data_IF_159604449027
#
_entry.id   IF_159604449027
#
_cell.length_a   1.000
_cell.length_b   1.000
_cell.length_c   1.000
_cell.angle_alpha   90.00
_cell.angle_beta   90.00
_cell.angle_gamma   90.00
#
_symmetry.space_group_name_H-M   'P 1'
#
loop_
_entity.id
_entity.type
_entity.pdbx_description
1 polymer ?
#
# COMPACT_ATOMS: atom_id res chain seq x y z
N UNK A 1 26.67 -0.77 3.81
CA UNK A 1 26.92 -1.82 2.45
C UNK A 1 27.65 -2.87 3.94
N UNK A 2 25.92 -3.44 4.16
CA UNK A 2 25.73 -4.71 5.29
C UNK A 2 24.44 -5.17 4.94
N UNK A 3 24.54 -6.35 4.71
CA UNK A 3 23.41 -7.47 4.71
C UNK A 3 22.90 -7.50 5.98
N UNK A 4 21.07 -7.57 5.71
CA UNK A 4 20.51 -7.06 7.77
C UNK A 4 20.63 -8.78 7.46
N UNK A 5 20.84 -8.82 9.28
CA UNK A 5 20.51 -9.94 9.68
C UNK A 5 19.72 -10.81 9.42
N UNK A 6 18.32 -10.36 9.35
CA UNK A 6 17.54 -11.11 8.36
C UNK A 6 17.58 -11.94 7.37
N UNK A 7 18.00 -11.24 6.23
CA UNK A 7 17.78 -11.61 5.36
C UNK A 7 18.95 -13.11 5.17
N UNK A 8 20.33 -13.17 6.57
CA UNK A 8 20.98 -14.13 6.41
C UNK A 8 19.80 -15.49 6.82
N UNK A 9 18.84 -15.28 7.31
CA UNK A 9 18.14 -16.39 8.30
C UNK A 9 17.18 -17.06 6.93
N UNK A 10 17.53 -16.82 5.59
CA UNK A 10 16.97 -17.30 4.60
C UNK A 10 17.72 -18.62 4.15
N UNK A 11 17.46 -19.77 4.44
CA UNK A 11 17.85 -20.98 3.75
C UNK A 11 18.15 -20.89 2.83
N UNK A 12 20.04 -20.79 2.90
CA UNK A 12 20.85 -20.88 1.58
C UNK A 12 20.41 -21.08 -0.06
N UNK A 13 19.74 -22.37 -0.27
CA UNK A 13 19.03 -22.71 -1.55
C UNK A 13 18.52 -21.69 -2.02
N UNK A 14 17.68 -20.99 -0.87
CA UNK A 14 16.26 -19.70 -1.91
C UNK A 14 17.12 -18.16 -1.55
N UNK A 15 18.29 -18.08 -1.27
CA UNK A 15 18.50 -16.77 -0.94
C UNK A 15 19.13 -15.37 -2.05
N UNK A 16 19.45 -16.43 -2.80
CA UNK A 16 20.16 -15.54 -4.38
C UNK A 16 18.53 -15.62 -4.77
N UNK A 17 17.27 -16.17 -5.10
CA UNK A 17 15.83 -16.15 -5.42
C UNK A 17 15.62 -15.13 -4.58
N UNK A 18 15.30 -15.27 -3.77
CA UNK A 18 14.44 -13.73 -2.71
C UNK A 18 15.33 -12.82 -2.80
N UNK A 19 16.71 -12.71 -3.05
CA UNK A 19 17.65 -11.37 -2.88
C UNK A 19 17.23 -10.75 -4.73
N UNK A 20 16.91 -11.62 -5.42
CA UNK A 20 16.88 -11.25 -7.16
C UNK A 20 15.42 -10.67 -7.15
N UNK A 21 14.50 -11.13 -6.47
CA UNK A 21 13.32 -10.83 -6.14
C UNK A 21 12.77 -9.57 -5.68
N UNK A 22 13.57 -9.53 -4.73
CA UNK A 22 13.14 -8.06 -3.60
C UNK A 22 14.25 -6.56 -4.38
N UNK A 23 15.54 -7.18 -5.10
CA UNK A 23 15.80 -6.02 -5.82
C UNK A 23 15.09 -5.68 -7.05
N UNK A 24 14.56 -6.53 -7.56
CA UNK A 24 13.74 -6.56 -9.10
C UNK A 24 12.03 -5.95 -8.43
N UNK A 25 11.73 -5.82 -7.21
CA UNK A 25 10.26 -5.06 -6.99
C UNK A 25 10.25 -4.17 -6.30
N UNK A 26 11.05 -4.82 -4.90
CA UNK A 26 11.60 -3.63 -3.74
C UNK A 26 11.63 -2.30 -4.12
N UNK A 27 13.81 -2.87 -5.10
CA UNK A 27 14.36 -1.80 -4.95
C UNK A 27 14.44 -1.12 -6.28
N UNK A 28 14.17 -1.75 -7.25
CA UNK A 28 14.13 -1.60 -8.76
C UNK A 28 13.19 -0.62 -9.35
N UNK A 29 13.26 0.08 -10.05
CA UNK A 29 12.28 0.32 -11.16
C UNK A 29 11.24 -0.43 -11.63
N UNK A 30 9.72 0.38 -11.51
CA UNK A 30 9.01 -1.23 -11.55
C UNK A 30 7.70 0.34 -12.25
N UNK A 31 6.42 -0.50 -12.58
CA UNK A 31 5.01 -0.05 -13.06
C UNK A 31 4.86 1.28 -11.72
N UNK A 32 4.96 0.90 -10.41
CA UNK A 32 4.18 1.88 -9.45
C UNK A 32 5.92 2.46 -9.01
N UNK A 33 6.02 3.56 -9.15
CA UNK A 33 7.08 4.67 -8.36
C UNK A 33 7.47 3.81 -6.98
N UNK A 34 8.72 3.89 -6.86
CA UNK A 34 9.12 3.58 -5.27
C UNK A 34 8.95 4.23 -4.34
N UNK A 35 8.48 5.88 -4.37
CA UNK A 35 8.08 6.54 -3.38
C UNK A 35 6.71 6.11 -3.56
N UNK A 36 6.05 5.49 -3.97
CA UNK A 36 4.35 5.43 -3.79
C UNK A 36 4.54 3.87 -3.34
N UNK A 37 5.15 2.93 -3.80
CA UNK A 37 5.50 1.54 -3.40
C UNK A 37 5.64 1.56 -1.78
N UNK A 38 6.50 2.68 -1.54
CA UNK A 38 6.88 2.88 -0.01
C UNK A 38 5.97 3.34 0.64
N UNK A 39 5.23 4.13 0.08
CA UNK A 39 3.89 4.81 1.10
C UNK A 39 2.78 3.80 1.02
N UNK A 40 2.78 2.95 0.65
CA UNK A 40 1.76 1.66 0.17
C UNK A 40 2.19 0.69 1.41
N UNK A 41 3.37 0.40 1.47
CA UNK A 41 4.08 -0.17 2.49
C UNK A 41 3.60 0.24 4.26
N UNK A 42 3.80 1.51 4.09
CA UNK A 42 3.77 2.52 5.40
C UNK A 42 2.42 2.34 5.71
N UNK A 43 1.52 2.26 5.05
CA UNK A 43 -0.25 2.02 4.95
C UNK A 43 -0.82 0.70 5.22
N UNK A 44 0.11 -0.50 4.69
CA UNK A 44 -0.17 -1.58 4.68
C UNK A 44 -0.05 -1.98 6.25
N UNK A 45 1.85 -1.79 6.52
CA UNK A 45 1.55 -2.36 7.76
C UNK A 45 1.70 -1.49 8.88
N UNK A 46 0.88 -0.39 8.82
CA UNK A 46 0.10 0.03 9.88
C UNK A 46 -1.06 -0.49 10.37
N UNK A 47 -1.50 -1.06 9.60
CA UNK A 47 -2.73 -2.66 9.85
C UNK A 47 -2.34 -2.89 10.12
N UNK A 48 -1.12 -4.44 9.66
CA UNK A 48 -0.78 -5.51 10.21
C UNK A 48 0.11 -5.30 11.44
N UNK A 49 0.63 -4.18 11.68
CA UNK A 49 1.08 -3.72 13.17
C UNK A 49 2.64 -4.50 13.45
N UNK A 50 3.18 -4.38 11.55
CA UNK A 50 4.64 -4.56 11.94
C UNK A 50 5.30 -3.44 11.59
N UNK A 51 6.14 -3.76 13.16
CA UNK A 51 6.92 -2.63 13.56
C UNK A 51 8.52 -2.59 12.60
N UNK A 52 8.84 -3.75 11.99
CA UNK A 52 10.07 -3.90 11.43
C UNK A 52 9.75 -3.38 9.95
N UNK A 53 8.52 -3.64 9.67
CA UNK A 53 8.17 -2.99 8.08
C UNK A 53 7.67 -1.79 7.64
N UNK A 54 7.09 -1.14 9.17
CA UNK A 54 6.94 0.09 9.34
C UNK A 54 8.41 1.23 9.48
N UNK A 55 9.24 0.78 9.85
CA UNK A 55 10.40 1.34 10.26
C UNK A 55 10.90 1.01 8.61
N UNK A 56 10.90 -0.42 7.91
CA UNK A 56 12.31 0.10 7.02
C UNK A 56 10.74 0.84 5.65
N UNK A 57 10.00 0.51 5.61
CA UNK A 57 9.20 1.18 4.83
C UNK A 57 9.19 2.84 5.03
N UNK A 58 9.42 3.54 6.25
CA UNK A 58 9.74 4.89 6.80
C UNK A 58 10.25 5.27 5.88
N UNK A 59 12.34 4.73 5.67
CA UNK A 59 12.86 5.20 5.96
C UNK A 59 13.06 5.09 4.59
N UNK A 60 12.90 4.40 3.84
CA UNK A 60 12.64 3.75 2.55
C UNK A 60 12.03 4.81 1.68
N UNK A 61 10.59 5.06 1.78
CA UNK A 61 10.17 6.70 1.34
C UNK A 61 10.42 7.71 1.64
N UNK A 62 11.30 7.92 2.47
CA UNK A 62 12.12 9.07 2.76
C UNK A 62 13.24 9.07 1.71
N UNK A 63 13.87 8.43 1.72
CA UNK A 63 14.72 8.06 0.55
C UNK A 63 14.40 8.11 -0.83
N UNK A 64 13.56 7.13 -1.28
CA UNK A 64 12.72 8.09 -2.48
C UNK A 64 12.18 9.23 -2.73
N UNK A 65 12.12 10.05 -1.71
CA UNK A 65 11.49 11.77 -1.75
C UNK A 65 10.59 11.93 -0.96
N UNK A 66 9.63 11.00 -0.76
CA UNK A 66 8.35 11.00 0.42
C UNK A 66 8.65 11.88 1.57
N UNK A 67 7.70 13.02 1.92
CA UNK A 67 8.02 13.83 2.88
C UNK A 67 7.22 13.66 4.12
N UNK A 68 7.39 14.05 5.36
CA UNK A 68 7.12 13.56 6.61
C UNK A 68 5.81 13.64 6.29
N UNK A 69 4.85 14.61 5.70
CA UNK A 69 3.69 14.98 5.62
C UNK A 69 2.62 13.84 4.50
N UNK A 70 3.63 13.23 3.47
CA UNK A 70 3.15 11.99 2.89
C UNK A 70 2.72 10.72 3.29
N UNK A 71 3.94 10.84 4.11
CA UNK A 71 3.74 9.37 5.55
C UNK A 71 2.78 10.00 6.03
N UNK A 72 2.72 10.67 6.97
CA UNK A 72 1.49 10.99 7.84
C UNK A 72 -0.12 10.90 7.21
N UNK A 73 0.11 11.50 5.78
CA UNK A 73 -1.16 10.98 4.81
C UNK A 73 -1.30 9.37 4.42
N UNK A 74 -0.50 9.21 4.45
CA UNK A 74 -0.60 7.59 4.23
C UNK A 74 -1.14 6.71 5.10
N UNK A 75 -0.49 7.33 6.52
CA UNK A 75 -0.94 6.39 7.25
C UNK A 75 -2.46 6.91 7.52
N UNK A 76 -2.98 7.95 8.04
CA UNK A 76 -3.94 8.26 8.09
C UNK A 76 -5.10 7.96 7.19
N UNK A 77 -4.58 8.04 5.75
CA UNK A 77 -5.68 7.18 4.64
C UNK A 77 -6.01 5.88 5.23
N UNK A 78 -4.44 4.56 5.76
CA UNK A 78 -4.73 3.19 5.53
C UNK A 78 -5.89 3.62 7.37
N UNK A 79 -6.07 4.47 8.44
CA UNK A 79 -6.75 4.72 9.59
C UNK A 79 -8.59 4.96 8.98
N UNK A 80 -8.53 5.82 7.84
CA UNK A 80 -9.61 5.52 7.13
C UNK A 80 -10.34 4.61 6.33
N UNK A 81 -9.41 3.70 5.98
CA UNK A 81 -9.86 2.48 4.89
C UNK A 81 -10.35 1.68 5.81
N UNK A 82 -9.42 1.39 6.78
CA UNK A 82 -10.05 0.23 7.42
C UNK A 82 -11.12 0.24 8.58
N UNK A 83 -10.93 1.85 8.84
CA UNK A 83 -12.20 2.07 9.66
C UNK A 83 -13.07 1.68 8.80
N UNK A 84 -13.66 1.84 7.91
CA UNK A 84 -14.89 1.48 6.79
C UNK A 84 -14.69 -0.10 6.84
N UNK A 85 -13.89 -0.55 6.57
CA UNK A 85 -13.95 -2.06 6.73
C UNK A 85 -14.69 -2.38 7.99
N UNK A 86 -13.98 -1.89 9.12
CA UNK A 86 -15.02 -2.54 10.53
C UNK A 86 -16.36 -1.86 10.47
N UNK A 87 -16.77 -1.01 10.10
CA UNK A 87 -18.09 -0.47 10.18
C UNK A 87 -18.90 -0.97 8.95
N UNK A 88 -18.58 -1.63 7.48
CA UNK A 88 -19.16 -2.27 6.95
C UNK A 88 -19.56 -3.53 7.21
N UNK A 89 -18.39 -4.01 7.66
CA UNK A 89 -18.45 -5.96 8.20
C UNK A 89 -19.18 -5.70 9.42
N UNK A 90 -19.04 -5.00 10.55
CA UNK A 90 -19.66 -4.79 11.81
C UNK A 90 -21.43 -4.72 11.80
N UNK A 91 -21.43 -3.81 10.71
CA UNK A 91 -23.20 -3.56 10.23
C UNK A 91 -23.69 -4.86 9.19
N UNK A 92 -22.96 -6.05 9.05
CA UNK A 92 -23.64 -6.65 7.93
C UNK A 92 -24.05 -6.32 6.84
N UNK A 93 -23.72 -5.31 6.59
CA UNK A 93 -24.14 -4.63 4.79
C UNK A 93 -23.96 -6.13 4.00
N UNK A 94 -25.31 -5.79 3.34
CA UNK A 94 -25.84 -6.70 2.18
C UNK A 94 -25.09 -6.23 0.91
N UNK A 95 -24.17 -7.77 0.76
CA UNK A 95 -22.63 -6.91 -0.39
C UNK A 95 -23.25 -7.45 -1.72
N UNK A 96 -24.40 -7.88 -1.95
CA UNK A 96 -25.10 -7.66 -3.50
C UNK A 96 -25.87 -6.18 -3.35
N UNK A 97 -26.46 -5.75 -2.51
CA UNK A 97 -26.74 -4.05 -2.88
C UNK A 97 -25.89 -3.29 -2.42
N UNK A 98 -24.81 -3.48 -2.24
CA UNK A 98 -23.34 -2.37 -2.19
C UNK A 98 -23.25 -3.04 -3.12
N UNK A 99 -22.55 -3.95 -3.95
CA UNK A 99 -22.04 -4.27 -5.44
C UNK A 99 -23.17 -3.13 -6.43
N UNK A 100 -24.29 -3.62 -6.37
CA UNK A 100 -24.75 -2.66 -7.27
C UNK A 100 -24.94 -1.16 -7.33
N UNK A 101 -25.19 -0.40 -5.92
CA UNK A 101 -24.97 1.05 -5.58
C UNK A 101 -23.47 1.19 -6.24
N UNK A 102 -22.37 0.84 -5.70
CA UNK A 102 -21.33 1.37 -6.42
C UNK A 102 -20.91 1.01 -8.09
N UNK A 103 -21.77 0.17 -8.48
CA UNK A 103 -21.97 0.18 -10.00
C UNK A 103 -22.52 1.55 -10.67
N UNK A 104 -23.20 1.94 -9.95
CA UNK A 104 -24.47 2.97 -10.57
C UNK A 104 -23.29 4.33 -10.00
N UNK A 105 -23.10 4.51 -9.01
CA UNK A 105 -22.00 5.19 -8.73
C UNK A 105 -20.89 5.68 -9.65
N UNK A 106 -20.41 4.74 -9.82
CA UNK A 106 -19.03 4.44 -10.70
C UNK A 106 -19.70 4.94 -12.54
N UNK A 107 -21.00 4.34 -12.54
CA UNK A 107 -21.36 4.75 -14.17
C UNK A 107 -21.66 6.25 -14.08
N UNK A 108 -22.60 6.70 -12.97
CA UNK A 108 -22.56 7.96 -13.05
C UNK A 108 -21.50 9.10 -13.01
N UNK A 109 -19.97 8.36 -11.86
CA UNK A 109 -19.34 9.51 -11.87
C UNK A 109 -18.79 9.45 -13.15
N UNK A 110 -18.48 8.62 -13.87
CA UNK A 110 -17.74 8.94 -15.83
C UNK A 110 -19.00 9.43 -16.49
N UNK A 111 -20.01 9.09 -16.23
CA UNK A 111 -20.94 10.41 -16.99
C UNK A 111 -20.52 12.34 -16.59
N UNK A 112 -19.93 12.51 -15.46
CA UNK A 112 -19.86 13.95 -15.30
C UNK A 112 -18.55 13.72 -15.39
N UNK A 113 -17.35 12.92 -15.58
CA UNK A 113 -16.04 13.51 -16.08
C UNK A 113 -16.30 13.42 -17.58
N UNK A 114 -16.96 13.10 -18.25
CA UNK A 114 -17.06 13.07 -19.64
C UNK A 114 -17.79 14.52 -20.07
N UNK A 115 -18.91 15.07 -18.98
CA UNK A 115 -19.35 16.61 -19.14
C UNK A 115 -17.96 17.47 -19.25
N UNK A 116 -17.56 16.85 -18.03
CA UNK A 116 -16.12 18.17 -17.58
C UNK A 116 -15.02 17.81 -19.02
N UNK A 117 -14.41 17.30 -19.42
CA UNK A 117 -13.79 16.40 -20.31
C UNK A 117 -14.31 17.39 -21.90
N UNK A 118 -15.49 17.92 -22.03
CA UNK A 118 -15.86 18.81 -23.02
C UNK A 118 -15.73 20.24 -22.80
#
# INVERSE_FOLDING_TARGET
GLVPSFFKSIPERYLDSEWQLFQALELGETLIPNKYKELMGVALHSETKCRYCILFHTEAAKLFGATDEEIQEAVHFSKMSVGWSVYINGMQTDFDEFAKEFTKIGDYLKTKNLEHAN
#
